data_IF_666099657406
#
_entry.id   IF_666099657406
#
_cell.length_a   1.000
_cell.length_b   1.000
_cell.length_c   1.000
_cell.angle_alpha   90.00
_cell.angle_beta   90.00
_cell.angle_gamma   90.00
#
_symmetry.space_group_name_H-M   'P 1'
#
loop_
_entity.id
_entity.type
_entity.pdbx_description
1 polymer ?
#
# COMPACT_ATOMS: atom_id res chain seq x y z
N UNK A 1 -16.61 36.13 29.15
CA UNK A 1 -16.03 36.48 27.63
C UNK A 1 -15.16 34.62 27.82
N UNK A 2 -14.73 34.45 29.07
CA UNK A 2 -13.81 32.79 28.86
C UNK A 2 -14.08 31.58 27.99
N UNK A 3 -15.38 31.43 27.53
CA UNK A 3 -15.93 30.50 27.47
C UNK A 3 -15.73 29.91 25.93
N UNK A 4 -16.04 30.85 24.83
CA UNK A 4 -15.14 30.74 23.55
C UNK A 4 -13.85 30.14 23.74
N UNK A 5 -12.87 30.36 24.34
CA UNK A 5 -11.48 29.49 24.15
C UNK A 5 -11.22 28.35 24.36
N UNK A 6 -11.99 27.81 25.31
CA UNK A 6 -11.97 26.01 25.76
C UNK A 6 -12.91 25.46 24.35
N UNK A 7 -13.38 25.49 23.65
CA UNK A 7 -14.16 25.00 22.09
C UNK A 7 -13.15 24.82 21.30
N UNK A 8 -12.35 25.82 21.30
CA UNK A 8 -11.06 25.49 20.28
C UNK A 8 -9.88 24.97 20.28
N UNK A 9 -9.35 24.24 21.76
CA UNK A 9 -8.74 23.60 22.05
C UNK A 9 -9.45 21.73 21.92
N UNK A 10 -10.65 21.96 22.34
CA UNK A 10 -11.16 20.54 21.97
C UNK A 10 -11.37 20.11 20.40
N UNK A 11 -11.61 20.77 19.59
CA UNK A 11 -11.65 21.07 17.71
C UNK A 11 -10.61 20.73 17.38
N UNK A 12 -9.57 21.05 18.22
CA UNK A 12 -8.04 20.18 17.15
C UNK A 12 -7.69 18.91 17.73
N UNK A 13 -7.96 18.39 18.36
CA UNK A 13 -8.18 17.12 18.20
C UNK A 13 -8.90 15.78 17.36
N UNK A 14 -8.45 16.52 15.64
CA UNK A 14 -8.58 15.67 14.66
C UNK A 14 -7.14 14.86 14.90
N UNK A 15 -7.51 13.87 15.55
CA UNK A 15 -6.17 12.84 15.95
C UNK A 15 -6.54 12.45 14.21
N UNK A 16 -5.43 12.75 13.59
CA UNK A 16 -4.78 12.01 11.83
C UNK A 16 -5.21 10.70 12.83
N UNK A 17 -6.44 10.09 12.33
CA UNK A 17 -7.05 8.32 12.78
C UNK A 17 -6.62 8.27 11.48
N UNK A 18 -5.18 7.41 11.48
CA UNK A 18 -4.30 6.59 10.73
C UNK A 18 -5.45 5.61 10.17
N UNK A 19 -5.53 5.66 8.68
CA UNK A 19 -6.08 4.20 8.26
C UNK A 19 -5.86 2.92 8.65
N UNK A 20 -6.31 1.96 8.71
CA UNK A 20 -5.96 0.50 9.10
C UNK A 20 -4.74 0.23 7.77
N UNK A 21 -5.27 0.81 6.65
CA UNK A 21 -3.69 0.29 5.67
C UNK A 21 -2.82 1.22 6.15
N UNK A 22 -2.92 2.43 6.52
CA UNK A 22 -1.37 3.51 6.55
C UNK A 22 -1.18 2.45 8.13
N UNK A 23 -1.84 1.97 9.04
CA UNK A 23 -1.20 1.69 10.21
C UNK A 23 -0.15 0.09 9.65
N UNK A 24 -0.90 -0.42 8.87
CA UNK A 24 -0.41 -1.79 8.21
C UNK A 24 1.08 -1.39 7.82
N UNK A 25 1.02 -0.17 6.71
CA UNK A 25 2.17 0.31 6.58
C UNK A 25 2.94 0.47 7.51
N UNK A 26 2.57 1.70 7.98
CA UNK A 26 4.02 1.44 9.76
C UNK A 26 4.59 0.61 10.09
N UNK A 27 3.35 -0.20 10.30
CA UNK A 27 4.11 -1.26 10.82
C UNK A 27 5.30 -2.48 9.81
N UNK A 28 4.94 -2.69 8.08
CA UNK A 28 5.86 -3.24 7.64
C UNK A 28 7.00 -2.41 8.05
N UNK A 29 7.41 -0.72 7.69
CA UNK A 29 8.12 -0.36 7.73
C UNK A 29 8.90 -0.28 8.67
N UNK A 30 8.52 -0.37 9.87
CA UNK A 30 8.84 -0.42 11.39
C UNK A 30 9.53 -1.69 11.79
N UNK A 31 9.14 -2.97 10.71
CA UNK A 31 9.75 -4.53 10.99
C UNK A 31 10.79 -4.34 10.06
N UNK A 32 11.20 -3.52 9.20
CA UNK A 32 11.71 -3.69 8.38
C UNK A 32 11.98 -4.86 7.19
N UNK A 33 10.92 -5.05 6.87
CA UNK A 33 10.51 -5.73 5.96
C UNK A 33 9.75 -5.38 4.65
N UNK A 34 10.91 -4.23 4.47
CA UNK A 34 11.28 -4.03 3.01
C UNK A 34 11.47 -5.25 1.98
N UNK A 35 12.00 -5.99 2.18
CA UNK A 35 12.07 -7.31 1.47
C UNK A 35 10.92 -7.93 0.82
N UNK A 36 9.58 -7.60 1.69
CA UNK A 36 8.26 -8.05 1.36
C UNK A 36 7.66 -7.40 -0.13
N UNK A 37 8.48 -5.93 -0.77
CA UNK A 37 7.82 -5.59 -1.92
C UNK A 37 8.66 -5.51 -2.86
N UNK A 38 9.84 -6.28 -3.18
CA UNK A 38 10.74 -7.09 -4.39
C UNK A 38 9.91 -8.36 -4.43
N UNK A 39 9.65 -9.03 -3.26
CA UNK A 39 8.58 -10.75 -3.34
C UNK A 39 7.60 -10.06 -4.18
N UNK A 40 7.00 -9.58 -3.58
CA UNK A 40 5.56 -9.26 -3.88
C UNK A 40 5.25 -8.89 -5.59
N UNK A 41 6.25 -7.78 -5.71
CA UNK A 41 6.51 -7.07 -6.91
C UNK A 41 6.58 -8.20 -8.13
N UNK A 42 7.56 -9.46 -7.58
CA UNK A 42 8.39 -10.62 -8.87
C UNK A 42 7.08 -11.72 -8.67
N UNK A 43 6.36 -11.38 -7.56
CA UNK A 43 5.38 -12.07 -7.71
C UNK A 43 3.81 -11.97 -8.33
N UNK A 44 3.57 -10.81 -8.27
CA UNK A 44 2.45 -9.90 -9.16
C UNK A 44 3.04 -9.85 -10.88
N UNK A 45 3.96 -9.61 -11.24
CA UNK A 45 4.89 -9.52 -12.36
C UNK A 45 4.71 -11.01 -13.17
N UNK A 46 4.79 -12.05 -12.25
CA UNK A 46 4.67 -13.56 -12.76
C UNK A 46 2.94 -13.87 -12.83
N UNK A 47 2.44 -13.48 -11.61
CA UNK A 47 0.86 -13.55 -11.94
C UNK A 47 0.40 -12.98 -13.18
N UNK A 48 0.81 -11.68 -13.50
CA UNK A 48 0.66 -10.93 -14.62
C UNK A 48 0.81 -11.66 -15.99
N UNK A 49 2.32 -12.44 -15.84
CA UNK A 49 2.61 -13.23 -17.21
C UNK A 49 1.65 -14.61 -17.56
N UNK A 50 1.24 -14.85 -15.89
CA UNK A 50 0.20 -16.31 -15.89
C UNK A 50 -1.03 -15.57 -16.83
N UNK A 51 -1.27 -14.84 -15.83
CA UNK A 51 -2.85 -14.38 -17.23
C UNK A 51 -2.64 -13.79 -18.46
N UNK A 52 -1.87 -13.38 -19.55
CA UNK A 52 -1.29 -12.69 -20.14
C UNK A 52 -1.12 -14.10 -21.26
N UNK A 53 -0.34 -15.16 -20.57
CA UNK A 53 -0.30 -16.52 -21.14
C UNK A 53 -1.62 -17.58 -21.70
N UNK A 54 -2.04 -16.79 -20.94
CA UNK A 54 -3.69 -17.24 -21.20
C UNK A 54 -4.25 -16.73 -22.49
N UNK A 55 -4.00 -15.66 -22.80
CA UNK A 55 -4.66 -14.67 -23.85
C UNK A 55 -3.96 -14.77 -24.88
N UNK A 56 -4.03 -14.04 -26.41
CA UNK A 56 -3.67 -14.36 -27.36
C UNK A 56 -2.03 -13.42 -27.35
N UNK A 57 -1.65 -13.36 -26.49
CA UNK A 57 -0.28 -12.21 -26.37
C UNK A 57 0.44 -13.48 -26.03
N UNK A 58 0.69 -14.68 -25.77
CA UNK A 58 1.24 -15.85 -25.38
C UNK A 58 2.99 -16.10 -26.39
N UNK A 59 1.94 -15.33 -28.23
CA UNK A 59 3.53 -15.54 -28.91
C UNK A 59 4.62 -14.70 -28.75
N UNK A 60 3.98 -13.08 -28.01
CA UNK A 60 5.07 -12.67 -27.61
C UNK A 60 6.22 -12.85 -26.27
N UNK A 61 5.64 -13.39 -25.74
CA UNK A 61 6.36 -13.86 -24.28
C UNK A 61 7.07 -15.13 -24.70
N UNK A 62 7.44 -15.31 -25.57
CA UNK A 62 8.04 -16.75 -25.93
C UNK A 62 9.54 -15.55 -26.64
N UNK A 63 9.48 -14.42 -27.30
CA UNK A 63 10.28 -13.49 -27.89
C UNK A 63 10.94 -13.02 -26.51
N UNK A 64 10.79 -13.25 -25.45
CA UNK A 64 11.78 -12.97 -24.01
C UNK A 64 12.81 -13.86 -23.87
N UNK A 65 12.92 -14.76 -23.86
CA UNK A 65 13.32 -15.59 -24.02
C UNK A 65 14.27 -16.52 -25.41
#
# INVERSE_FOLDING_TARGET
MADKQKKSEFEQLDEEQLTIVQEFMLFITENKAWWMVPILLVLGLVGLLVILSATGAAPFIYTLF
#
